data_IF_437780324196
#
_entry.id   IF_437780324196
#
_cell.length_a   1.000
_cell.length_b   1.000
_cell.length_c   1.000
_cell.angle_alpha   90.00
_cell.angle_beta   90.00
_cell.angle_gamma   90.00
#
_symmetry.space_group_name_H-M   'P 1'
#
loop_
_entity.id
_entity.type
_entity.pdbx_description
1 polymer ?
#
# COMPACT_ATOMS: atom_id res chain seq x y z
N UNK A 1 34.74 3.44 3.53
CA UNK A 1 33.81 4.17 2.82
C UNK A 1 32.40 3.26 3.31
N UNK A 2 31.45 4.77 3.99
CA UNK A 2 30.07 4.41 4.41
C UNK A 2 28.69 4.15 3.51
N UNK A 3 28.15 3.01 3.04
CA UNK A 3 27.15 3.05 2.90
C UNK A 3 25.64 3.33 3.70
N UNK A 4 25.03 4.65 3.23
CA UNK A 4 23.48 4.72 3.58
C UNK A 4 22.87 4.04 2.96
N UNK A 5 21.83 3.64 3.42
CA UNK A 5 20.24 3.00 3.13
C UNK A 5 19.10 3.99 3.04
N UNK A 6 18.39 4.26 2.54
CA UNK A 6 17.63 5.03 2.26
C UNK A 6 16.21 4.15 1.94
N UNK A 7 14.66 4.26 2.66
CA UNK A 7 13.65 4.26 2.04
C UNK A 7 12.86 5.96 1.84
N UNK A 8 12.10 5.68 0.59
CA UNK A 8 11.78 6.20 0.00
C UNK A 8 10.08 6.13 -0.50
N UNK A 9 9.37 6.60 0.68
CA UNK A 9 7.83 6.26 0.14
C UNK A 9 7.17 7.63 -1.09
N UNK A 10 6.59 7.20 -1.80
CA UNK A 10 5.79 8.20 -2.86
C UNK A 10 4.16 7.68 -3.29
N UNK A 11 3.80 8.91 -3.34
CA UNK A 11 1.95 8.96 -3.45
C UNK A 11 1.89 9.29 -5.37
N UNK A 12 1.35 8.45 -5.66
CA UNK A 12 1.07 9.18 -7.14
C UNK A 12 -0.73 9.11 -7.29
N UNK A 13 -0.88 10.30 -7.60
CA UNK A 13 -2.15 10.52 -8.04
C UNK A 13 -2.64 10.95 -9.01
N UNK A 14 -3.54 9.83 -10.37
CA UNK A 14 -3.56 10.16 -11.62
C UNK A 14 -5.35 10.07 -12.12
N UNK A 15 -5.90 10.59 -12.78
CA UNK A 15 -7.57 10.73 -13.02
C UNK A 15 -7.13 9.55 -14.47
N UNK A 16 -5.95 9.75 -15.20
CA UNK A 16 -5.80 8.96 -16.26
C UNK A 16 -5.14 7.35 -15.99
N UNK A 17 -5.94 6.19 -15.76
CA UNK A 17 -5.58 5.35 -15.38
C UNK A 17 -4.49 4.39 -16.37
N UNK A 18 -4.52 4.51 -17.46
CA UNK A 18 -3.22 4.35 -18.16
C UNK A 18 -1.75 5.25 -17.23
N UNK A 19 -1.82 6.23 -17.11
CA UNK A 19 -0.34 6.64 -16.34
C UNK A 19 -0.19 5.64 -15.65
N UNK A 20 -0.77 5.15 -14.56
CA UNK A 20 -0.98 4.45 -13.27
C UNK A 20 -0.05 3.03 -13.93
N UNK A 21 -0.99 2.54 -14.52
CA UNK A 21 -0.88 1.03 -15.33
C UNK A 21 0.77 1.03 -16.05
N UNK A 22 1.02 2.48 -16.63
CA UNK A 22 2.52 2.80 -17.32
C UNK A 22 3.77 2.45 -15.95
N UNK A 23 3.26 3.52 -14.92
CA UNK A 23 4.24 3.14 -13.67
C UNK A 23 3.99 1.71 -13.13
N UNK A 24 3.00 0.95 -13.23
CA UNK A 24 3.18 0.14 -12.79
C UNK A 24 3.64 -1.04 -13.49
N UNK A 25 3.90 -0.93 -15.03
CA UNK A 25 4.16 -1.65 -15.94
C UNK A 25 5.96 -1.45 -15.77
N UNK A 26 5.78 -0.21 -15.37
CA UNK A 26 7.60 0.19 -15.36
C UNK A 26 7.87 -0.91 -13.63
N UNK A 27 7.66 -0.08 -12.70
CA UNK A 27 8.29 -1.16 -11.56
C UNK A 27 8.25 -2.53 -11.82
N UNK A 28 7.45 -3.28 -12.25
CA UNK A 28 7.43 -4.62 -11.83
C UNK A 28 8.14 -5.11 -13.47
N UNK A 29 8.59 -4.31 -14.40
CA UNK A 29 9.67 -4.53 -15.38
C UNK A 29 10.74 -4.00 -15.07
N UNK A 30 11.21 -3.53 -14.38
CA UNK A 30 12.53 -3.02 -14.35
C UNK A 30 13.47 -4.19 -13.21
N UNK A 31 14.53 -4.24 -14.17
CA UNK A 31 15.39 -5.10 -13.71
C UNK A 31 16.31 -4.35 -12.25
N UNK A 32 16.07 -4.78 -11.15
CA UNK A 32 16.68 -4.45 -9.83
C UNK A 32 17.98 -4.83 -9.73
N UNK A 33 19.33 -4.59 -9.30
CA UNK A 33 19.29 -3.01 -9.43
C UNK A 33 19.26 -2.30 -10.21
N UNK A 34 18.94 -0.70 -10.44
CA UNK A 34 18.99 -0.05 -11.02
C UNK A 34 19.70 1.18 -10.75
N UNK A 35 20.55 1.68 -11.75
CA UNK A 35 21.54 3.38 -11.13
C UNK A 35 20.33 4.59 -11.93
N UNK A 36 20.16 5.72 -10.11
CA UNK A 36 19.63 7.11 -10.82
C UNK A 36 20.79 7.81 -10.87
N UNK A 37 21.48 7.69 -12.15
CA UNK A 37 22.88 8.82 -12.51
C UNK A 37 23.71 8.70 -11.86
N UNK A 38 24.43 9.32 -10.99
CA UNK A 38 25.51 8.91 -10.14
C UNK A 38 25.19 9.48 -8.76
N UNK A 39 23.78 9.36 -8.47
CA UNK A 39 22.96 9.80 -6.68
C UNK A 39 22.55 8.71 -5.74
N UNK A 40 21.62 7.85 -6.97
CA UNK A 40 21.51 6.53 -5.96
C UNK A 40 21.50 5.75 -6.79
N UNK A 41 22.01 4.11 -5.90
CA UNK A 41 21.26 2.74 -6.53
C UNK A 41 20.23 2.34 -5.71
N UNK A 42 18.99 1.37 -6.45
CA UNK A 42 17.55 1.41 -6.16
C UNK A 42 18.28 -0.01 -6.64
N UNK A 43 17.77 -1.02 -5.78
CA UNK A 43 18.34 -2.42 -5.18
C UNK A 43 16.48 -2.86 -4.82
N UNK A 44 15.51 -1.95 -4.74
CA UNK A 44 14.07 -2.69 -3.91
C UNK A 44 13.25 -1.54 -4.70
N UNK A 45 12.16 -1.91 -5.07
CA UNK A 45 10.87 -1.26 -5.14
C UNK A 45 9.84 -1.77 -4.51
N UNK A 46 9.03 -1.44 -4.08
CA UNK A 46 8.03 -2.43 -3.50
C UNK A 46 6.32 -1.27 -4.39
N UNK A 47 5.59 -2.05 -4.48
CA UNK A 47 4.07 -1.72 -4.61
C UNK A 47 3.64 -1.65 -3.74
N UNK A 48 3.17 -0.95 -2.72
CA UNK A 48 2.34 -1.00 -1.31
C UNK A 48 1.03 -1.10 -1.40
N UNK A 49 0.06 0.02 -1.98
CA UNK A 49 -1.50 0.37 -2.22
C UNK A 49 -1.49 0.65 -3.42
N UNK A 50 -2.92 -0.08 -3.74
CA UNK A 50 -3.55 0.48 -5.36
C UNK A 50 -4.65 0.77 -4.69
N UNK A 51 -5.10 2.06 -5.11
CA UNK A 51 -6.78 3.00 -5.12
C UNK A 51 -7.23 3.19 -6.53
N UNK A 52 -8.48 2.42 -6.68
CA UNK A 52 -9.56 2.85 -7.91
C UNK A 52 -10.82 3.18 -7.20
N UNK A 53 -11.24 3.83 -8.09
CA UNK A 53 -12.93 4.24 -8.16
C UNK A 53 -13.75 3.41 -8.96
N UNK A 54 -14.47 2.54 -7.66
CA UNK A 54 -15.66 1.44 -7.75
C UNK A 54 -17.34 2.29 -7.84
N UNK A 55 -17.45 2.44 -9.19
CA UNK A 55 -19.14 3.20 -8.49
C UNK A 55 -18.82 4.60 -8.25
N UNK A 56 -19.10 4.53 -7.39
CA UNK A 56 -18.98 6.12 -6.25
C UNK A 56 -18.05 6.20 -5.39
N UNK A 57 -17.15 5.11 -4.68
CA UNK A 57 -16.59 5.08 -3.47
C UNK A 57 -15.07 4.68 -4.37
N UNK A 58 -14.08 5.01 -3.88
CA UNK A 58 -12.46 4.64 -3.62
C UNK A 58 -12.51 3.13 -3.28
N UNK A 59 -12.33 2.22 -3.59
CA UNK A 59 -11.40 0.94 -3.16
C UNK A 59 -10.02 1.21 -2.60
N UNK A 60 -9.39 0.90 -1.79
CA UNK A 60 -7.44 0.90 -1.97
C UNK A 60 -7.18 -0.47 -1.11
N UNK A 61 -6.50 -1.02 -2.09
CA UNK A 61 -5.99 -2.56 -1.96
C UNK A 61 -4.44 -2.95 -1.74
N UNK A 62 -3.95 -3.48 -0.55
CA UNK A 62 -2.63 -3.84 -0.68
C UNK A 62 -2.27 -4.71 -1.46
N UNK A 63 -0.75 -4.67 -1.54
CA UNK A 63 -0.28 -5.86 -2.04
C UNK A 63 0.71 -6.56 -2.00
N UNK A 64 0.52 -8.10 -2.60
CA UNK A 64 1.83 -8.40 -1.90
C UNK A 64 1.36 -8.96 -0.51
N UNK A 65 2.47 -8.85 0.18
CA UNK A 65 2.92 -9.13 1.57
C UNK A 65 2.65 -7.71 2.97
N UNK A 66 1.89 -6.72 1.92
CA UNK A 66 1.42 -5.53 2.89
C UNK A 66 -0.15 -5.52 3.24
N UNK A 67 -0.26 -4.86 4.21
CA UNK A 67 -1.62 -4.69 4.66
C UNK A 67 -2.30 -3.23 5.69
N UNK A 68 -3.44 -3.54 5.77
CA UNK A 68 -4.05 -2.24 6.46
C UNK A 68 -4.21 -2.47 7.97
N UNK A 69 -3.50 -1.82 8.64
CA UNK A 69 -3.58 -1.89 9.70
C UNK A 69 -5.03 -2.07 10.73
N UNK A 70 -5.31 -2.71 11.65
CA UNK A 70 -7.06 -2.60 12.10
C UNK A 70 -7.58 -1.43 12.01
N UNK A 71 -6.77 -0.76 12.45
CA UNK A 71 -7.51 0.68 12.86
C UNK A 71 -7.87 1.14 11.67
N UNK A 72 -6.91 1.04 10.72
CA UNK A 72 -7.70 1.47 9.16
C UNK A 72 -8.71 0.69 8.37
N UNK A 73 -8.59 -0.49 9.01
CA UNK A 73 -10.26 -1.43 8.30
C UNK A 73 -11.14 -0.93 9.32
N UNK A 74 -11.15 -0.59 10.38
CA UNK A 74 -12.25 -0.70 11.26
C UNK A 74 -12.92 1.04 10.89
N UNK A 75 -12.03 1.80 10.59
CA UNK A 75 -12.13 3.81 9.97
C UNK A 75 -12.94 3.63 8.87
N UNK A 76 -12.65 2.83 8.31
CA UNK A 76 -12.87 3.21 6.52
C UNK A 76 -13.71 2.08 5.74
N UNK A 77 -13.94 0.82 6.55
CA UNK A 77 -14.92 0.07 6.11
C UNK A 77 -13.99 -1.42 5.55
N UNK A 78 -13.66 -2.33 5.70
CA UNK A 78 -12.81 -3.47 4.76
C UNK A 78 -13.78 -3.80 3.41
N UNK A 79 -13.07 -4.16 2.76
CA UNK A 79 -13.70 -4.40 1.27
C UNK A 79 -13.81 -5.79 1.05
N UNK A 80 -12.90 -6.76 2.16
CA UNK A 80 -12.38 -8.32 1.99
C UNK A 80 -12.42 -8.63 3.59
N UNK A 81 -12.09 -9.65 3.75
CA UNK A 81 -12.72 -10.55 5.18
C UNK A 81 -10.73 -9.78 6.40
N UNK A 82 -11.66 -9.17 6.52
CA UNK A 82 -10.41 -9.12 8.25
C UNK A 82 -10.60 -10.30 8.65
N UNK A 83 -8.96 -10.11 8.84
CA UNK A 83 -8.09 -11.40 9.32
C UNK A 83 -8.14 -10.42 10.76
N UNK A 84 -7.88 -10.92 12.01
CA UNK A 84 -7.89 -10.52 13.27
C UNK A 84 -7.16 -9.76 13.75
N UNK A 85 -6.11 -9.28 12.53
CA UNK A 85 -5.78 -7.91 12.71
C UNK A 85 -5.54 -7.27 11.91
N UNK A 86 -5.48 -7.19 10.98
CA UNK A 86 -5.25 -6.24 8.89
C UNK A 86 -6.39 -7.00 8.29
N UNK A 87 -6.57 -6.17 7.61
CA UNK A 87 -7.09 -6.38 6.19
C UNK A 87 -6.67 -5.60 4.43
N UNK A 88 -6.68 -6.81 3.62
CA UNK A 88 -6.28 -6.62 2.39
C UNK A 88 -6.57 -4.97 1.64
N UNK A 89 -8.33 -4.48 2.31
CA UNK A 89 -8.89 -3.88 1.43
C UNK A 89 -9.56 -2.73 2.33
N UNK A 90 -9.65 -1.36 1.93
CA UNK A 90 -10.38 -0.68 2.35
C UNK A 90 -11.53 0.25 1.78
N UNK A 91 -12.55 0.76 2.15
CA UNK A 91 -13.77 1.41 1.06
C UNK A 91 -13.45 2.99 1.06
N UNK A 92 -11.85 3.18 1.14
CA UNK A 92 -11.71 4.61 1.09
C UNK A 92 -10.52 5.39 0.45
N UNK A 93 -10.24 6.68 0.02
CA UNK A 93 -8.68 7.08 -0.24
C UNK A 93 -8.62 7.68 1.21
N UNK A 94 -7.68 7.15 2.08
CA UNK A 94 -7.23 7.70 3.32
C UNK A 94 -6.52 8.95 2.75
N UNK A 95 -7.25 9.69 4.08
CA UNK A 95 -6.79 10.97 3.62
C UNK A 95 -5.61 11.74 4.70
N UNK A 96 -5.00 10.87 5.27
CA UNK A 96 -3.52 11.14 6.41
C UNK A 96 -2.73 10.67 5.77
N UNK A 97 -2.08 10.26 4.63
CA UNK A 97 -1.33 10.09 3.42
C UNK A 97 -0.46 8.59 4.13
N UNK A 98 -1.14 8.05 4.60
CA UNK A 98 -0.41 6.90 5.23
C UNK A 98 -1.20 5.19 3.90
N UNK A 99 0.15 5.02 4.01
CA UNK A 99 0.10 3.53 3.01
C UNK A 99 0.03 2.08 3.39
N UNK A 100 0.09 1.00 3.34
CA UNK A 100 -0.35 -0.47 3.20
C UNK A 100 1.16 -0.95 4.13
N UNK A 101 1.14 -1.21 5.32
CA UNK A 101 2.09 -1.58 5.76
C UNK A 101 2.67 -2.60 5.75
N UNK A 102 4.13 -3.69 5.96
CA UNK A 102 4.13 -5.10 6.07
C UNK A 102 3.91 -5.99 6.67
N UNK A 103 3.68 -6.49 6.39
CA UNK A 103 2.59 -7.76 7.50
C UNK A 103 3.53 -8.23 9.08
N UNK A 104 4.94 -7.73 8.49
CA UNK A 104 5.95 -8.09 9.83
C UNK A 104 6.13 -6.71 11.35
N UNK A 105 5.55 -5.91 10.60
CA UNK A 105 5.32 -4.18 11.36
C UNK A 105 4.04 -3.97 11.46
N UNK A 106 3.29 -4.85 11.17
CA UNK A 106 1.73 -4.57 11.71
C UNK A 106 1.87 -5.65 13.21
N UNK A 107 2.36 -4.91 14.01
CA UNK A 107 2.60 -5.31 15.70
C UNK A 107 1.08 -6.07 15.71
N UNK A 108 1.28 -6.93 16.64
CA UNK A 108 -0.09 -7.53 17.51
C UNK A 108 -0.80 -6.45 18.33
N UNK A 109 -0.78 -5.21 18.37
CA UNK A 109 -1.44 -4.04 19.69
C UNK A 109 -2.77 -3.79 19.02
N UNK A 110 -2.84 -4.55 18.08
CA UNK A 110 -4.60 -3.78 17.97
C UNK A 110 -5.23 -5.11 17.24
N UNK A 111 -5.78 -5.94 17.85
CA UNK A 111 -7.30 -6.88 17.63
C UNK A 111 -8.62 -5.79 16.73
N UNK A 112 -8.98 -6.03 15.89
CA UNK A 112 -10.40 -5.86 15.56
C UNK A 112 -11.56 -6.14 16.32
N UNK A 113 -12.21 -5.35 17.18
CA UNK A 113 -13.33 -5.85 17.83
C UNK A 113 -14.23 -6.78 16.81
N UNK A 114 -14.46 -7.43 17.56
CA UNK A 114 -15.28 -8.57 16.72
C UNK A 114 -16.47 -7.71 15.72
N UNK A 115 -17.13 -8.05 14.46
CA UNK A 115 -18.14 -7.74 14.01
C UNK A 115 -19.18 -7.86 14.85
N UNK A 116 -19.70 -6.54 14.40
CA UNK A 116 -21.00 -6.64 15.70
C UNK A 116 -21.99 -7.42 14.54
N UNK A 117 -22.46 -8.55 14.88
CA UNK A 117 -22.97 -9.63 14.48
C UNK A 117 -24.85 -8.91 14.74
N UNK A 118 -24.68 -9.11 13.41
CA UNK A 118 -26.43 -9.17 12.68
C UNK A 118 -27.41 -9.78 12.90
#
# INVERSE_FOLDING_TARGET
LQSFYYLVEFEINSANTTVIHEVMDWLLGSHLPFYLGYVAEIFKVDMTTVCSLIGAEYQCWCQGQYFWPCEKCTLYGPCDDVTNTSCGCINALPNDGHFCQPANELTYNSTCPPNPVT
#
